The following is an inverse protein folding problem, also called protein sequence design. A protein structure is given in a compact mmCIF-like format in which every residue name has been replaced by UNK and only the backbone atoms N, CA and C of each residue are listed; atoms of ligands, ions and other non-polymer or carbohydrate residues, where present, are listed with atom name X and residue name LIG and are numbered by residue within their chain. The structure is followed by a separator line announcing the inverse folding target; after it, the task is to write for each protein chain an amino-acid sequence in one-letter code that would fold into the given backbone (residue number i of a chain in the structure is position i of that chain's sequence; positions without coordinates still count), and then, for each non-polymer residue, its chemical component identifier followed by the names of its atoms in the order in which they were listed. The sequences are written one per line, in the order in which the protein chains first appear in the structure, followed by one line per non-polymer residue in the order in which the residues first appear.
data_IF_811450069806
#
_entry.id   IF_811450069806
#
_cell.length_a   1.000
_cell.length_b   1.000
_cell.length_c   1.000
_cell.angle_alpha   90.00
_cell.angle_beta   90.00
_cell.angle_gamma   90.00
#
_symmetry.space_group_name_H-M   'P 1'
#
loop_
_entity.id
_entity.type
_entity.pdbx_description
1 polymer ?
#
# COMPACT_ATOMS: atom_id res chain seq x y z
N UNK A 1 -27.04 12.71 13.17
CA UNK A 1 -26.77 11.65 12.27
C UNK A 1 -27.35 12.30 10.98
N UNK A 2 -26.43 12.57 10.17
CA UNK A 2 -26.43 13.02 8.67
C UNK A 2 -27.35 12.19 7.95
N UNK A 3 -28.55 12.61 7.07
CA UNK A 3 -28.82 11.59 6.37
C UNK A 3 -28.06 11.62 5.10
N UNK A 4 -27.95 11.00 4.63
CA UNK A 4 -27.16 10.49 3.23
C UNK A 4 -28.02 10.05 2.11
N UNK A 5 -28.50 11.09 1.47
CA UNK A 5 -29.11 10.66 0.30
C UNK A 5 -28.25 9.76 -1.01
N UNK A 6 -28.83 8.40 -0.59
CA UNK A 6 -28.84 7.53 -1.15
C UNK A 6 -29.66 6.61 -2.28
N UNK A 7 -29.88 6.83 -3.20
CA UNK A 7 -30.26 6.30 -4.18
C UNK A 7 -30.23 4.68 -4.21
N UNK A 8 -30.89 3.22 -3.85
CA UNK A 8 -30.45 2.02 -3.89
C UNK A 8 -30.30 1.98 -5.56
N UNK A 9 -29.36 1.52 -5.97
CA UNK A 9 -29.56 0.64 -7.03
C UNK A 9 -29.24 -0.60 -7.39
N UNK A 10 -30.47 -0.81 -7.82
CA UNK A 10 -30.62 -2.77 -7.94
C UNK A 10 -29.29 -3.71 -8.16
N UNK A 11 -28.74 -4.49 -8.05
CA UNK A 11 -27.52 -5.22 -8.49
C UNK A 11 -27.77 -5.51 -9.57
N UNK A 12 -29.24 -5.90 -10.05
CA UNK A 12 -29.51 -6.41 -11.40
C UNK A 12 -29.21 -5.96 -12.49
N UNK A 13 -29.39 -4.02 -11.86
CA UNK A 13 -29.41 -2.70 -13.20
C UNK A 13 -28.16 -2.86 -13.27
N UNK A 14 -26.82 -3.04 -12.42
CA UNK A 14 -25.36 -3.05 -12.43
C UNK A 14 -24.86 -3.73 -13.77
N UNK A 15 -24.91 -2.83 -14.77
CA UNK A 15 -25.33 -3.97 -16.38
C UNK A 15 -24.02 -4.33 -17.02
N UNK A 16 -23.56 -5.04 -17.15
CA UNK A 16 -22.54 -6.03 -18.13
C UNK A 16 -21.55 -5.65 -18.44
N UNK A 17 -20.07 -5.22 -18.01
CA UNK A 17 -19.23 -4.73 -17.94
C UNK A 17 -17.80 -4.86 -18.50
N UNK A 18 -17.55 -4.20 -20.19
CA UNK A 18 -16.89 -4.46 -20.66
C UNK A 18 -15.73 -3.77 -19.60
N UNK A 19 -14.65 -5.03 -19.76
CA UNK A 19 -12.84 -4.75 -19.20
C UNK A 19 -12.70 -4.36 -20.53
N UNK A 20 -11.88 -3.01 -20.29
CA UNK A 20 -11.36 -2.80 -21.10
C UNK A 20 -10.23 -3.35 -20.81
N UNK A 21 -9.08 -4.20 -21.74
CA UNK A 21 -7.81 -4.77 -21.65
C UNK A 21 -6.85 -3.80 -21.21
N UNK A 22 -6.86 -3.38 -20.19
CA UNK A 22 -5.93 -2.47 -19.53
C UNK A 22 -4.87 -4.01 -19.00
N UNK A 23 -3.97 -4.10 -19.29
CA UNK A 23 -2.90 -5.28 -19.18
C UNK A 23 -1.84 -5.07 -17.55
N UNK A 24 -2.30 -4.55 -16.73
CA UNK A 24 -1.89 -3.83 -15.81
C UNK A 24 -2.71 -3.99 -14.37
N UNK A 25 -3.70 -5.07 -14.76
CA UNK A 25 -4.94 -5.01 -13.43
C UNK A 25 -4.27 -6.73 -13.21
N UNK A 26 -3.65 -6.30 -11.52
CA UNK A 26 -3.16 -7.50 -10.78
C UNK A 26 -4.00 -7.18 -9.68
N UNK A 27 -4.80 -8.65 -9.25
CA UNK A 27 -5.36 -9.29 -7.91
C UNK A 27 -4.65 -9.52 -7.18
N UNK A 28 -4.55 -8.86 -5.77
CA UNK A 28 -4.02 -9.39 -4.63
C UNK A 28 -4.41 -10.73 -4.28
N UNK A 29 -3.81 -11.57 -3.69
CA UNK A 29 -4.31 -12.43 -3.23
C UNK A 29 -4.67 -12.79 -1.32
N UNK A 30 -5.99 -13.28 -1.22
CA UNK A 30 -6.71 -13.04 0.06
C UNK A 30 -6.11 -13.43 0.95
N UNK A 31 -4.79 -14.31 1.24
CA UNK A 31 -3.64 -14.58 2.01
C UNK A 31 -2.33 -13.32 2.16
N UNK A 32 -2.65 -12.36 1.59
CA UNK A 32 -1.72 -11.83 1.17
C UNK A 32 -2.00 -10.51 2.19
N UNK A 33 -3.94 -10.21 2.01
CA UNK A 33 -4.12 -8.88 2.39
C UNK A 33 -4.75 -9.43 4.45
N UNK A 34 -4.68 -10.59 4.26
CA UNK A 34 -4.62 -11.28 5.78
C UNK A 34 -3.54 -11.13 6.33
N UNK A 35 -2.64 -11.76 5.49
CA UNK A 35 -1.19 -11.70 6.07
C UNK A 35 -0.58 -10.20 6.63
N UNK A 36 -0.90 -9.33 5.69
CA UNK A 36 -0.42 -7.52 5.80
C UNK A 36 -1.63 -6.91 7.16
N UNK A 37 -2.70 -6.97 6.89
CA UNK A 37 -3.95 -6.16 7.65
C UNK A 37 -3.82 -6.74 8.97
N UNK A 38 -3.61 -8.34 9.33
CA UNK A 38 -3.51 -8.45 11.06
C UNK A 38 -2.46 -7.68 11.57
N UNK A 39 -1.81 -6.89 11.08
CA UNK A 39 -0.50 -6.34 11.83
C UNK A 39 -0.76 -4.77 12.44
N UNK A 40 -2.55 -4.39 11.79
CA UNK A 40 -2.85 -2.92 12.09
C UNK A 40 -4.22 -3.08 13.02
N UNK A 41 -4.99 -2.36 13.62
CA UNK A 41 -5.89 -2.22 14.33
C UNK A 41 -7.10 -1.12 13.87
N UNK A 42 -7.92 -1.66 13.26
CA UNK A 42 -8.41 -1.38 11.92
C UNK A 42 -10.30 -1.20 12.86
N UNK A 43 -10.62 -1.46 13.98
CA UNK A 43 -11.42 -1.31 14.68
C UNK A 43 -11.63 0.18 15.10
N UNK A 44 -13.51 0.11 14.63
CA UNK A 44 -13.92 1.45 14.51
C UNK A 44 -13.64 1.57 13.39
N UNK A 45 -12.77 1.82 12.33
CA UNK A 45 -12.61 2.20 11.49
C UNK A 45 -13.65 2.39 10.12
N UNK A 46 -13.48 3.36 9.59
CA UNK A 46 -14.53 3.46 7.93
C UNK A 46 -13.20 3.24 6.82
N UNK A 47 -13.15 1.45 6.38
CA UNK A 47 -12.17 1.72 5.04
C UNK A 47 -13.22 2.26 3.62
N UNK A 48 -11.89 2.65 2.90
CA UNK A 48 -12.10 3.18 1.62
C UNK A 48 -11.38 2.87 0.69
N UNK A 49 -11.88 1.32 -0.28
CA UNK A 49 -11.12 0.67 -1.23
C UNK A 49 -11.52 1.58 -2.85
N UNK A 50 -10.34 2.40 -2.82
CA UNK A 50 -10.95 3.79 -3.92
C UNK A 50 -10.45 2.84 -5.30
N UNK A 51 -9.39 1.67 -5.60
CA UNK A 51 -9.23 1.22 -6.85
C UNK A 51 -9.58 0.29 -6.97
N UNK A 52 -10.66 -0.57 -6.67
CA UNK A 52 -11.18 -1.76 -5.58
C UNK A 52 -12.95 -1.99 -6.59
N UNK A 53 -13.01 -2.73 -7.96
CA UNK A 53 -14.38 -2.94 -8.16
C UNK A 53 -15.35 -3.71 -6.99
N UNK A 54 -16.18 -3.53 -6.50
CA UNK A 54 -17.16 -4.56 -5.49
C UNK A 54 -17.26 -5.88 -5.61
N UNK A 55 -17.28 -6.05 -6.95
CA UNK A 55 -17.92 -7.32 -7.50
C UNK A 55 -17.07 -8.23 -7.66
N UNK A 56 -15.37 -7.82 -7.62
CA UNK A 56 -14.43 -8.28 -8.22
C UNK A 56 -13.49 -8.13 -7.48
N UNK A 57 -13.07 -7.17 -6.47
CA UNK A 57 -11.77 -7.21 -5.79
C UNK A 57 -11.86 -7.72 -4.59
N UNK A 58 -10.96 -8.88 -4.45
CA UNK A 58 -10.23 -9.32 -3.21
C UNK A 58 -10.31 -8.39 -1.97
N UNK A 59 -9.79 -7.21 -2.26
CA UNK A 59 -9.67 -5.88 -0.79
C UNK A 59 -11.17 -5.69 -0.24
N UNK A 60 -12.29 -5.67 -1.34
CA UNK A 60 -13.34 -5.14 -0.62
C UNK A 60 -14.16 -6.64 0.01
N UNK A 61 -14.37 -7.47 -0.70
CA UNK A 61 -14.64 -8.83 -0.36
C UNK A 61 -14.09 -9.54 0.95
N UNK A 62 -12.94 -9.11 1.10
CA UNK A 62 -12.41 -9.55 2.24
C UNK A 62 -12.80 -8.36 3.40
N UNK A 63 -13.15 -7.21 2.91
CA UNK A 63 -13.32 -6.39 4.62
C UNK A 63 -14.94 -6.45 4.68
N UNK A 64 -15.86 -7.05 3.52
CA UNK A 64 -16.55 -7.16 3.42
C UNK A 64 -17.51 -8.30 4.15
N UNK A 65 -16.87 -9.36 4.30
CA UNK A 65 -17.11 -10.99 4.85
C UNK A 65 -16.23 -10.62 6.35
N UNK A 66 -15.36 -9.86 6.46
CA UNK A 66 -15.34 -9.74 8.36
C UNK A 66 -15.14 -8.67 9.09
N UNK A 67 -16.11 -7.75 7.85
CA UNK A 67 -16.79 -6.86 8.51
C UNK A 67 -16.98 -6.46 9.86
N UNK A 68 -17.64 -7.51 10.90
CA UNK A 68 -17.91 -7.57 11.96
C UNK A 68 -16.89 -7.96 13.10
N UNK A 69 -16.12 -8.79 12.86
CA UNK A 69 -15.11 -9.41 13.49
C UNK A 69 -13.78 -8.59 13.07
N UNK A 70 -13.78 -8.03 12.39
CA UNK A 70 -12.72 -6.32 12.16
C UNK A 70 -13.38 -5.26 12.89
N UNK A 71 -14.19 -5.43 13.42
CA UNK A 71 -15.74 -4.15 14.27
C UNK A 71 -15.07 -2.80 13.37
N UNK A 72 -15.50 -3.04 11.99
CA UNK A 72 -15.33 -1.83 11.04
C UNK A 72 -16.52 -0.90 10.77
N UNK A 73 -16.36 0.25 11.01
CA UNK A 73 -17.39 1.14 11.33
C UNK A 73 -18.41 1.64 9.87
N UNK A 74 -17.26 1.27 8.83
CA UNK A 74 -17.76 1.66 7.55
C UNK A 74 -17.04 0.82 6.40
N UNK A 75 -17.51 0.91 5.31
CA UNK A 75 -16.77 0.30 4.34
C UNK A 75 -16.71 1.19 2.78
N UNK A 76 -16.17 1.71 2.28
CA UNK A 76 -16.53 2.33 0.85
C UNK A 76 -15.50 1.66 -0.13
N UNK A 77 -16.07 1.36 -1.61
CA UNK A 77 -15.17 0.77 -2.55
C UNK A 77 -15.59 2.03 -4.07
N UNK A 78 -14.58 2.32 -4.92
CA UNK A 78 -14.93 2.67 -6.10
C UNK A 78 -13.91 2.42 -6.69
N UNK A 79 -14.10 2.04 -8.09
CA UNK A 79 -12.82 2.42 -9.27
C UNK A 79 -13.29 2.73 -10.43
N UNK A 80 -12.66 2.95 -11.43
CA UNK A 80 -12.18 3.65 -12.75
C UNK A 80 -13.17 2.97 -13.73
N UNK A 81 -14.08 3.44 -14.33
CA UNK A 81 -15.01 3.24 -15.39
C UNK A 81 -15.78 4.45 -15.87
N UNK A 82 -16.38 4.17 -16.93
CA UNK A 82 -17.59 4.81 -17.74
C UNK A 82 -18.82 5.19 -17.13
N UNK A 83 -18.88 4.56 -15.69
CA UNK A 83 -20.23 4.56 -15.11
C UNK A 83 -19.43 4.27 -13.88
N UNK A 84 -19.09 4.91 -13.20
CA UNK A 84 -18.43 4.96 -11.58
C UNK A 84 -19.02 4.98 -10.77
N UNK A 85 -19.30 3.92 -10.14
CA UNK A 85 -20.06 3.77 -8.63
C UNK A 85 -18.94 4.03 -7.54
N UNK A 86 -19.74 4.35 -6.78
CA UNK A 86 -19.77 4.10 -5.25
C UNK A 86 -20.36 3.02 -4.50
N UNK A 87 -19.82 2.40 -3.92
CA UNK A 87 -20.39 1.05 -3.17
C UNK A 87 -19.90 1.79 -1.37
N UNK A 88 -21.21 1.48 -0.80
CA UNK A 88 -21.05 1.84 0.53
C UNK A 88 -21.77 0.38 1.84
N UNK A 89 -20.90 -0.25 2.15
CA UNK A 89 -21.75 -1.16 3.29
C UNK A 89 -21.24 -0.89 4.57
N UNK A 90 -22.49 -1.07 5.61
CA UNK A 90 -22.38 -0.72 6.96
C UNK A 90 -22.43 -1.92 7.66
N UNK A 91 -22.28 -2.66 7.61
CA UNK A 91 -22.24 -3.85 8.34
C UNK A 91 -23.33 -5.08 7.67
N UNK A 92 -24.54 -4.46 7.54
CA UNK A 92 -26.20 -5.66 7.35
C UNK A 92 -26.32 -4.91 5.70
N UNK A 93 -26.18 -3.66 5.06
CA UNK A 93 -26.80 -3.06 3.76
C UNK A 93 -25.72 -2.42 2.81
N UNK A 94 -25.89 -2.95 2.11
CA UNK A 94 -25.20 -2.81 0.76
C UNK A 94 -25.65 -1.43 -0.23
N UNK A 95 -24.92 -0.06 -0.46
CA UNK A 95 -25.74 1.11 -1.16
C UNK A 95 -24.45 1.14 -2.09
N UNK A 96 -25.07 1.65 -3.22
CA UNK A 96 -24.43 2.48 -4.58
C UNK A 96 -24.86 3.77 -4.68
N UNK A 97 -24.02 4.60 -5.25
CA UNK A 97 -24.38 5.74 -5.63
C UNK A 97 -23.22 5.95 -7.13
N UNK A 98 -23.95 6.58 -8.06
CA UNK A 98 -23.21 6.57 -8.61
C UNK A 98 -22.39 7.96 -8.50
N UNK A 99 -20.78 7.89 -9.07
CA UNK A 99 -20.24 9.09 -9.37
C UNK A 99 -19.94 10.01 -10.28
N UNK A 100 -19.53 11.40 -10.43
CA UNK A 100 -19.51 12.42 -11.19
C UNK A 100 -18.17 11.60 -12.03
N UNK A 101 -17.07 11.07 -11.88
CA UNK A 101 -16.22 10.80 -12.23
C UNK A 101 -15.51 9.50 -11.40
N UNK A 102 -14.91 8.39 -12.14
CA UNK A 102 -14.20 7.49 -12.23
C UNK A 102 -12.91 7.71 -11.25
N UNK A 103 -12.73 8.78 -11.59
CA UNK A 103 -11.01 9.39 -11.30
C UNK A 103 -10.70 9.89 -9.58
N UNK A 104 -9.74 8.81 -8.92
CA UNK A 104 -9.77 8.98 -7.64
C UNK A 104 -9.59 10.47 -7.28
N UNK A 105 -8.93 11.00 -7.96
CA UNK A 105 -8.37 12.51 -7.60
C UNK A 105 -9.52 13.29 -7.68
N UNK A 106 -11.13 13.29 -8.26
CA UNK A 106 -12.19 13.71 -8.01
C UNK A 106 -12.69 13.33 -7.10
N UNK A 107 -12.56 12.62 -6.44
CA UNK A 107 -13.17 11.81 -5.19
C UNK A 107 -12.99 12.26 -3.91
N UNK A 108 -12.55 13.43 -3.95
CA UNK A 108 -12.20 14.35 -2.33
C UNK A 108 -12.99 13.98 -1.04
N UNK A 109 -14.75 13.94 -1.46
CA UNK A 109 -15.63 14.10 -0.70
C UNK A 109 -15.89 12.59 -0.11
N UNK A 110 -15.26 11.59 -1.18
CA UNK A 110 -15.23 10.50 -0.43
C UNK A 110 -14.08 9.85 0.60
N UNK A 111 -13.02 11.12 0.00
CA UNK A 111 -11.43 10.58 0.94
C UNK A 111 -12.12 11.41 2.42
N UNK A 112 -12.37 11.87 2.66
CA UNK A 112 -13.22 12.67 3.68
C UNK A 112 -14.45 12.10 4.70
N UNK A 113 -14.75 11.12 4.03
CA UNK A 113 -15.65 10.00 4.82
C UNK A 113 -15.01 8.64 6.24
N UNK A 114 -13.57 8.16 4.64
CA UNK A 114 -12.99 7.30 5.50
C UNK A 114 -11.71 7.83 6.75
N UNK A 115 -11.57 6.48 7.13
CA UNK A 115 -10.19 7.08 7.62
C UNK A 115 -8.94 6.26 7.53
N UNK A 116 -9.08 5.67 6.57
CA UNK A 116 -7.85 4.56 6.05
C UNK A 116 -8.24 4.53 4.65
N UNK A 117 -7.35 4.49 3.77
CA UNK A 117 -7.69 3.34 2.04
C UNK A 117 -6.55 2.63 2.50
N UNK A 118 -7.55 1.86 1.77
CA UNK A 118 -6.79 0.12 1.58
C UNK A 118 -7.08 -0.25 0.37
N UNK A 119 -6.01 0.13 -0.50
CA UNK A 119 -6.43 -0.70 -2.30
C UNK A 119 -4.94 -1.19 -2.98
N UNK A 120 -5.34 -1.73 -3.39
CA UNK A 120 -4.46 -1.87 -4.39
C UNK A 120 -4.31 -0.96 -5.93
N UNK A 121 -3.58 0.05 -6.12
CA UNK A 121 -4.23 0.63 -7.17
C UNK A 121 -3.16 0.09 -8.40
N UNK A 122 -3.69 0.68 -9.56
CA UNK A 122 -2.64 -0.04 -11.01
C UNK A 122 -1.78 0.76 -10.89
N UNK A 123 -0.25 0.14 -11.05
CA UNK A 123 1.25 0.15 -10.51
C UNK A 123 1.70 1.33 -11.76
N UNK A 124 0.85 1.30 -12.66
CA UNK A 124 1.39 2.65 -13.95
C UNK A 124 0.69 3.52 -13.14
N UNK A 125 1.75 5.09 -13.73
CA UNK A 125 1.73 6.36 -13.98
C UNK A 125 1.66 7.23 -12.14
N UNK A 126 2.01 6.95 -11.54
CA UNK A 126 2.37 7.16 -9.92
C UNK A 126 1.49 7.16 -9.35
N UNK A 127 0.40 6.36 -9.60
CA UNK A 127 -1.28 6.21 -8.90
C UNK A 127 -1.05 6.27 -7.74
N UNK A 128 -0.09 5.16 -7.14
CA UNK A 128 0.43 5.01 -5.42
C UNK A 128 0.53 6.20 -4.88
N UNK A 129 1.73 7.13 -5.71
CA UNK A 129 2.56 7.93 -4.94
C UNK A 129 1.23 9.21 -4.82
N UNK A 130 0.34 9.89 -6.06
CA UNK A 130 -0.80 10.19 -6.03
C UNK A 130 -1.90 10.50 -4.98
N UNK A 131 -1.85 8.96 -4.37
CA UNK A 131 -2.97 8.37 -3.67
C UNK A 131 -2.37 8.41 -2.42
N UNK A 132 -0.72 8.56 -1.92
CA UNK A 132 -0.64 9.20 -0.19
C UNK A 132 -0.47 10.66 -0.16
N UNK A 133 -0.25 11.21 -1.34
CA UNK A 133 -0.38 12.55 -1.38
C UNK A 133 -1.65 13.32 -1.46
N UNK A 134 -3.02 12.24 -1.97
CA UNK A 134 -3.88 12.54 -1.86
C UNK A 134 -4.49 12.57 -0.22
N UNK A 135 -4.58 11.30 0.19
CA UNK A 135 -4.59 10.86 1.95
C UNK A 135 -3.75 11.69 2.67
N UNK A 136 -2.90 12.25 2.35
CA UNK A 136 -1.74 13.66 3.31
C UNK A 136 -2.56 14.53 3.13
N UNK A 137 -2.92 14.73 1.67
CA UNK A 137 -4.10 16.24 1.68
C UNK A 137 -5.56 15.83 2.58
N UNK A 138 -6.19 14.95 3.07
CA UNK A 138 -7.26 14.80 4.00
C UNK A 138 -6.84 14.96 5.18
N UNK A 139 -5.80 14.03 5.73
CA UNK A 139 -5.56 14.10 7.02
C UNK A 139 -5.79 12.21 7.07
N UNK A 140 -5.54 11.40 5.85
CA UNK A 140 -6.26 9.92 6.29
C UNK A 140 -4.87 9.45 5.60
N UNK A 141 -4.94 7.91 6.90
CA UNK A 141 -3.84 6.75 6.05
C UNK A 141 -4.48 6.15 5.12
N UNK A 142 -2.78 5.84 4.88
CA UNK A 142 -2.94 4.83 3.63
C UNK A 142 -2.27 3.37 3.75
N UNK A 143 -2.71 2.11 3.67
CA UNK A 143 -2.13 0.53 3.73
C UNK A 143 -2.24 0.48 1.64
N UNK A 144 -1.45 0.24 1.29
CA UNK A 144 -1.07 0.03 0.00
C UNK A 144 -0.32 -0.63 -1.10
N UNK A 145 -0.87 -1.62 -1.90
CA UNK A 145 0.46 -1.95 -2.74
C UNK A 145 0.62 -1.45 -3.63
N UNK A 146 1.96 -1.33 -3.76
CA UNK A 146 2.86 -0.10 -4.91
C UNK A 146 4.18 -0.40 -5.10
N UNK A 147 4.46 0.17 -6.24
CA UNK A 147 6.35 -0.56 -6.69
C UNK A 147 6.76 0.37 -5.59
N UNK A 148 8.05 -0.81 -5.96
CA UNK A 148 9.22 -0.54 -4.61
C UNK A 148 9.80 0.72 -5.18
N UNK A 149 9.99 1.22 -6.46
CA UNK A 149 10.48 2.77 -7.12
C UNK A 149 9.86 3.82 -6.33
N UNK A 150 8.76 3.70 -5.22
CA UNK A 150 8.10 4.57 -4.46
C UNK A 150 9.35 5.30 -3.49
N UNK A 151 10.07 4.55 -3.42
CA UNK A 151 11.40 4.91 -2.29
C UNK A 151 12.33 5.71 -2.85
N UNK A 152 12.69 5.80 -4.23
CA UNK A 152 13.49 6.53 -4.83
C UNK A 152 12.57 7.91 -5.17
N UNK A 153 11.43 8.36 -4.91
CA UNK A 153 10.82 9.18 -5.37
C UNK A 153 11.27 10.20 -4.36
N UNK A 154 11.57 12.03 -4.53
CA UNK A 154 11.86 13.14 -3.56
C UNK A 154 11.02 12.98 -2.31
N UNK A 155 10.16 13.54 -2.53
CA UNK A 155 8.60 13.86 -1.68
C UNK A 155 8.78 11.96 -0.70
N UNK A 156 8.50 11.10 -1.58
CA UNK A 156 7.77 9.64 -0.62
C UNK A 156 9.32 9.18 0.37
N UNK A 157 10.80 9.54 -0.23
CA UNK A 157 12.13 9.43 0.36
C UNK A 157 12.07 10.32 1.90
N UNK A 158 11.71 11.70 1.58
CA UNK A 158 11.46 12.67 2.60
C UNK A 158 10.79 12.13 3.67
N UNK A 159 9.15 11.84 3.23
CA UNK A 159 8.24 11.09 4.32
C UNK A 159 8.77 9.65 4.57
N UNK A 160 9.40 8.93 4.04
CA UNK A 160 10.16 8.07 4.81
C UNK A 160 11.09 8.34 5.71
N UNK A 161 11.47 9.17 5.33
CA UNK A 161 12.97 9.34 6.65
C UNK A 161 12.59 10.21 7.69
N UNK A 162 11.23 10.99 7.57
CA UNK A 162 10.64 11.72 8.60
C UNK A 162 9.46 10.36 9.46
N UNK A 163 9.25 9.25 9.24
CA UNK A 163 8.39 8.26 9.84
C UNK A 163 7.13 8.15 9.34
N UNK A 164 6.38 9.22 8.54
CA UNK A 164 5.75 9.62 7.31
C UNK A 164 4.87 8.38 6.49
N UNK A 165 5.61 7.49 5.96
CA UNK A 165 5.35 6.65 5.10
C UNK A 165 6.67 5.30 5.71
N UNK A 166 6.09 4.65 5.55
CA UNK A 166 6.63 3.17 6.23
C UNK A 166 6.46 2.28 4.77
N UNK A 167 7.53 1.18 5.22
CA UNK A 167 6.67 -0.09 4.30
C UNK A 167 6.27 -1.55 5.56
N UNK A 168 4.98 -1.94 5.04
CA UNK A 168 4.40 -2.74 5.93
C UNK A 168 5.43 -3.94 6.40
N UNK A 169 4.58 -4.69 6.58
CA UNK A 169 5.22 -6.15 7.20
C UNK A 169 5.29 -7.33 6.42
N UNK A 170 4.65 -7.59 5.31
CA UNK A 170 4.83 -8.61 4.40
C UNK A 170 5.22 -8.39 3.33
N UNK A 171 6.01 -9.70 2.70
CA UNK A 171 6.07 -9.59 1.11
C UNK A 171 4.77 -9.43 0.29
N UNK A 172 5.01 -8.76 -0.68
CA UNK A 172 3.94 -8.88 -2.02
C UNK A 172 4.48 -8.28 -3.24
N UNK A 173 4.57 -9.84 -4.35
CA UNK A 173 5.16 -9.62 -5.33
C UNK A 173 4.51 -10.47 -6.25
N UNK A 174 3.27 -11.46 -5.93
CA UNK A 174 3.32 -12.08 -7.22
C UNK A 174 1.00 -11.52 -6.88
N UNK A 175 0.87 -11.71 -7.80
CA UNK A 175 -0.27 -11.36 -8.20
C UNK A 175 -1.25 -12.24 -9.10
N UNK A 176 -2.90 -12.44 -9.14
CA UNK A 176 -3.40 -13.21 -10.03
C UNK A 176 -3.66 -12.06 -11.34
N UNK A 177 -3.76 -12.15 -12.44
CA UNK A 177 -4.36 -11.28 -13.38
C UNK A 177 -5.87 -11.75 -13.93
N UNK A 178 -6.58 -10.76 -14.49
CA UNK A 178 -8.13 -11.21 -14.93
C UNK A 178 -8.33 -12.44 -16.04
N UNK A 179 -7.03 -13.13 -16.38
CA UNK A 179 -6.96 -14.09 -17.35
C UNK A 179 -6.91 -15.58 -16.28
N UNK A 180 -6.43 -15.13 -15.09
CA UNK A 180 -5.99 -16.09 -13.91
C UNK A 180 -4.47 -16.54 -14.07
N UNK A 181 -3.80 -15.94 -15.32
CA UNK A 181 -2.64 -16.01 -14.96
C UNK A 181 -1.82 -15.75 -13.37
N UNK A 182 -0.50 -16.43 -12.99
CA UNK A 182 -0.05 -15.33 -11.94
C UNK A 182 1.08 -14.57 -12.54
N UNK A 183 1.19 -13.13 -12.06
CA UNK A 183 2.73 -12.36 -12.49
C UNK A 183 3.46 -11.98 -11.41
N UNK A 184 4.74 -11.60 -11.73
CA UNK A 184 5.43 -10.99 -10.67
C UNK A 184 5.25 -9.60 -10.93
N UNK A 185 5.62 -8.46 -9.70
CA UNK A 185 6.01 -7.18 -10.24
C UNK A 185 6.84 -7.05 -8.83
N UNK A 186 7.92 -6.31 -8.30
CA UNK A 186 8.59 -5.13 -7.64
C UNK A 186 8.04 -4.68 -6.55
N UNK A 187 7.06 -4.95 -5.97
CA UNK A 187 6.05 -4.41 -5.17
C UNK A 187 6.47 -4.68 -3.50
N UNK A 188 5.95 -3.76 -2.63
CA UNK A 188 5.78 -3.93 -1.33
C UNK A 188 4.53 -3.29 -1.15
N UNK A 189 4.39 -3.24 0.41
CA UNK A 189 3.07 -2.27 1.26
C UNK A 189 3.67 -1.40 1.41
N UNK A 190 2.54 -0.09 1.42
CA UNK A 190 3.31 1.05 1.86
C UNK A 190 2.35 1.53 2.71
N UNK A 191 2.27 2.11 3.81
CA UNK A 191 1.51 2.44 4.84
C UNK A 191 1.80 3.87 5.53
N UNK A 192 0.79 4.92 5.99
CA UNK A 192 1.38 5.73 6.64
C UNK A 192 1.07 5.79 7.97
N UNK A 193 0.61 4.82 8.30
CA UNK A 193 0.36 4.37 9.78
C UNK A 193 2.22 3.94 9.95
N UNK A 194 2.30 4.39 11.46
CA UNK A 194 3.54 3.97 12.09
C UNK A 194 3.75 2.65 12.16
N UNK A 195 4.90 1.91 12.01
CA UNK A 195 5.18 0.47 12.39
C UNK A 195 6.13 0.24 13.35
N UNK A 196 5.89 -0.94 14.13
CA UNK A 196 6.12 -1.33 15.07
C UNK A 196 6.85 -2.66 15.04
N UNK A 197 8.03 -2.79 13.85
CA UNK A 197 8.76 -3.87 13.55
C UNK A 197 9.33 -4.12 14.87
N UNK A 198 10.22 -5.40 14.55
CA UNK A 198 10.92 -5.78 16.04
C UNK A 198 12.34 -5.89 15.79
N UNK A 199 12.82 -5.78 16.77
CA UNK A 199 14.63 -5.50 16.06
C UNK A 199 14.77 -6.98 15.25
N UNK A 200 15.73 -6.19 14.20
CA UNK A 200 16.18 -7.27 13.15
C UNK A 200 17.51 -7.89 13.43
N UNK A 201 17.69 -8.77 13.66
CA UNK A 201 18.88 -9.65 13.90
C UNK A 201 19.25 -10.22 13.26
N UNK A 202 20.53 -10.82 12.55
CA UNK A 202 21.19 -11.56 11.82
C UNK A 202 21.54 -12.76 12.03
N UNK A 203 22.45 -12.31 13.43
CA UNK A 203 23.79 -13.18 14.09
C UNK A 203 24.81 -12.93 12.98
N UNK A 204 25.31 -11.89 12.55
CA UNK A 204 26.57 -11.89 11.35
C UNK A 204 26.92 -10.50 12.50
N UNK A 205 28.54 -11.06 12.43
CA UNK A 205 29.70 -10.37 13.25
C UNK A 205 29.93 -9.08 11.90
N UNK A 206 30.52 -7.97 12.17
CA UNK A 206 31.40 -7.25 11.14
C UNK A 206 32.37 -7.91 10.82
N UNK A 207 32.92 -7.73 9.37
CA UNK A 207 34.28 -8.08 9.11
C UNK A 207 34.68 -7.30 7.87
N UNK A 208 35.26 -6.11 7.75
CA UNK A 208 34.89 -5.64 6.70
C UNK A 208 35.04 -6.21 4.77
N UNK A 209 35.62 -6.70 4.99
CA UNK A 209 36.18 -7.55 3.89
C UNK A 209 35.35 -8.68 3.58
N UNK A 210 33.98 -9.08 3.82
CA UNK A 210 33.02 -9.05 3.38
C UNK A 210 32.14 -8.07 2.70
N UNK A 211 31.87 -7.20 2.69
CA UNK A 211 31.43 -6.18 1.91
C UNK A 211 32.22 -5.10 1.10
N UNK A 212 31.95 -4.82 -0.13
CA UNK A 212 32.04 -4.04 -1.46
C UNK A 212 31.82 -2.12 -0.61
N UNK A 213 32.90 -1.68 -1.39
CA UNK A 213 32.76 -0.24 -0.53
C UNK A 213 31.67 0.52 -1.68
N UNK A 214 31.25 0.99 -1.55
CA UNK A 214 30.14 2.01 -2.52
C UNK A 214 31.56 2.87 -3.13
N UNK A 215 30.89 2.99 -4.62
CA UNK A 215 31.85 4.00 -4.94
C UNK A 215 31.78 5.51 -4.97
N UNK A 216 33.11 5.90 -5.02
CA UNK A 216 33.35 7.66 -4.75
C UNK A 216 33.05 7.65 -2.57
N UNK A 217 33.17 6.35 -2.00
CA UNK A 217 32.86 6.72 -0.21
C UNK A 217 32.83 5.36 -0.41
N UNK A 218 34.55 5.42 -0.02
CA UNK A 218 34.96 4.11 0.68
C UNK A 218 34.85 3.94 2.54
N UNK A 219 34.08 5.08 3.37
CA UNK A 219 33.67 4.71 4.53
C UNK A 219 32.38 4.13 4.57
N UNK A 220 31.61 3.65 3.29
CA UNK A 220 30.46 3.26 3.20
C UNK A 220 30.36 1.55 2.59
N UNK A 221 30.08 0.56 3.32
CA UNK A 221 29.72 -0.49 3.00
C UNK A 221 28.57 -1.10 2.12
N UNK A 222 28.69 -1.79 1.76
CA UNK A 222 27.39 -2.34 0.75
C UNK A 222 26.84 -3.50 1.57
N UNK A 223 25.15 -3.35 1.80
CA UNK A 223 25.01 -4.46 2.15
C UNK A 223 23.88 -5.01 0.82
N UNK A 224 23.94 -6.13 0.46
CA UNK A 224 23.28 -6.40 -0.41
C UNK A 224 22.08 -7.13 -0.14
N UNK A 225 21.51 -7.63 0.71
CA UNK A 225 21.05 -9.05 1.45
C UNK A 225 20.55 -8.02 2.91
N UNK A 226 19.34 -8.00 3.40
CA UNK A 226 19.05 -7.99 4.72
C UNK A 226 19.80 -9.10 5.60
N UNK A 227 19.98 -10.42 5.15
CA UNK A 227 20.57 -11.35 6.14
C UNK A 227 21.92 -10.59 6.30
N UNK A 228 23.01 -10.10 5.64
CA UNK A 228 24.05 -10.17 5.63
C UNK A 228 24.88 -8.68 6.39
N UNK A 229 23.48 -8.00 6.81
CA UNK A 229 23.61 -6.91 7.44
C UNK A 229 24.30 -7.11 9.16
N UNK A 230 25.39 -6.70 9.62
CA UNK A 230 26.37 -7.14 10.75
C UNK A 230 25.20 -7.04 12.10
N UNK A 231 25.17 -7.53 13.09
CA UNK A 231 24.58 -6.93 14.67
C UNK A 231 25.13 -5.88 15.30
N UNK A 232 26.74 -5.78 15.01
CA UNK A 232 27.87 -5.43 15.60
C UNK A 232 28.82 -4.31 15.06
N UNK A 233 27.60 -3.68 14.02
CA UNK A 233 28.49 -2.63 13.66
C UNK A 233 27.37 -1.33 13.62
N UNK A 234 28.16 0.17 13.84
CA UNK A 234 27.37 1.54 14.34
C UNK A 234 28.10 2.03 13.21
N UNK A 235 27.98 1.94 12.23
CA UNK A 235 28.65 2.59 10.97
C UNK A 235 27.86 2.96 10.25
N UNK A 236 28.07 3.52 9.14
CA UNK A 236 27.29 3.59 7.19
C UNK A 236 27.02 2.59 7.42
N UNK A 237 26.32 2.21 6.55
CA UNK A 237 25.93 1.35 5.61
C UNK A 237 25.14 1.47 4.18
N UNK A 238 25.08 1.41 3.18
CA UNK A 238 24.15 1.38 1.99
C UNK A 238 23.51 -0.10 1.80
N UNK A 239 22.38 0.07 1.90
CA UNK A 239 21.30 -0.56 1.71
C UNK A 239 20.46 -0.65 0.80
N UNK A 240 19.86 -1.65 -0.18
CA UNK A 240 18.39 -1.78 -1.12
C UNK A 240 17.09 -1.53 0.28
N UNK A 241 16.34 -0.75 -1.16
CA UNK A 241 14.95 0.00 -0.40
C UNK A 241 14.27 -1.16 -0.05
N UNK A 242 14.68 -2.32 -0.09
CA UNK A 242 13.65 -3.77 0.40
C UNK A 242 14.60 -3.60 1.85
N UNK A 243 15.02 -3.23 2.17
CA UNK A 243 15.25 -3.06 3.84
C UNK A 243 14.79 -1.88 4.64
N UNK A 244 13.74 -1.29 3.52
CA UNK A 244 12.49 -0.78 4.87
C UNK A 244 11.17 -1.48 5.61
N UNK A 245 11.76 -2.76 5.02
CA UNK A 245 10.70 -3.62 5.61
C UNK A 245 10.60 -4.53 6.61
N UNK A 246 12.50 -4.39 7.47
CA UNK A 246 12.84 -4.72 8.69
C UNK A 246 13.37 -3.89 9.42
N UNK A 247 13.29 -2.40 8.59
CA UNK A 247 13.66 -1.14 9.16
C UNK A 247 12.98 -1.02 10.56
N UNK A 248 13.51 -1.04 11.83
CA UNK A 248 13.14 -0.91 13.11
C UNK A 248 13.72 1.00 13.63
N UNK A 249 12.80 1.67 13.94
CA UNK A 249 13.07 3.06 14.10
C UNK A 249 13.98 3.26 15.28
N UNK A 250 13.92 2.35 16.37
CA UNK A 250 14.61 2.11 17.83
C UNK A 250 16.22 1.46 17.41
N UNK A 251 16.36 1.02 16.37
CA UNK A 251 17.64 0.05 15.98
C UNK A 251 18.34 1.49 14.50
N UNK A 252 17.76 1.34 13.68
CA UNK A 252 18.47 2.11 12.26
C UNK A 252 18.20 3.59 12.19
N UNK A 253 18.96 4.36 11.95
CA UNK A 253 18.36 5.58 11.11
C UNK A 253 18.58 5.81 9.59
N UNK A 254 17.70 6.23 8.76
CA UNK A 254 18.10 6.69 7.63
C UNK A 254 18.65 8.18 7.93
N UNK A 255 20.00 8.04 6.89
CA UNK A 255 20.73 9.73 6.85
C UNK A 255 20.16 9.73 5.06
N UNK A 256 20.09 9.27 4.11
CA UNK A 256 20.06 9.71 2.76
C UNK A 256 19.82 9.17 1.40
N UNK A 257 19.57 9.33 1.18
CA UNK A 257 19.84 8.19 -0.55
C UNK A 257 20.29 8.72 -1.45
N UNK A 258 21.04 7.94 -1.89
CA UNK A 258 22.49 7.45 -2.87
C UNK A 258 22.04 6.68 -4.01
N UNK A 259 22.37 7.72 -5.31
CA UNK A 259 22.04 7.38 -6.31
C UNK A 259 23.62 6.87 -6.79
N UNK A 260 23.38 5.68 -7.07
CA UNK A 260 24.11 5.10 -7.98
C UNK A 260 24.98 6.01 -9.24
N UNK A 261 26.64 5.73 -9.21
CA UNK A 261 26.88 6.50 -10.48
C UNK A 261 26.94 5.19 -11.44
N UNK A 262 26.09 5.48 -12.39
CA UNK A 262 26.27 4.06 -13.63
C UNK A 262 26.87 4.99 -14.23
N UNK A 263 28.01 4.50 -14.11
CA UNK A 263 29.63 4.73 -15.57
C UNK A 263 29.07 3.70 -16.61
#
# INVERSE_FOLDING_TARGET
MKKYPYTTIDEDKIGGFNYGNRGDQFYTQEKNIVSELSNYDLKGKIIYCNCDRPTVSNFYKFFKNNFNDLGLKGLYASYYDDNPLLAYFNGSQETYKRLSSGRFQDNGEVMKLCDIVITNPPFSDSMATELIRMAKKYGKHVIIVGPNTIASQKEMFDMIKNNQLNMGYTTINRFNTPSGEKKTAPTSWWTTIETNKPFFKTGVKYNPSNYQKLDNFDAIDIVRFDKDLPDDYYGYMAVSPRFLRVLNRNQFDIITKIRPVIN
#
